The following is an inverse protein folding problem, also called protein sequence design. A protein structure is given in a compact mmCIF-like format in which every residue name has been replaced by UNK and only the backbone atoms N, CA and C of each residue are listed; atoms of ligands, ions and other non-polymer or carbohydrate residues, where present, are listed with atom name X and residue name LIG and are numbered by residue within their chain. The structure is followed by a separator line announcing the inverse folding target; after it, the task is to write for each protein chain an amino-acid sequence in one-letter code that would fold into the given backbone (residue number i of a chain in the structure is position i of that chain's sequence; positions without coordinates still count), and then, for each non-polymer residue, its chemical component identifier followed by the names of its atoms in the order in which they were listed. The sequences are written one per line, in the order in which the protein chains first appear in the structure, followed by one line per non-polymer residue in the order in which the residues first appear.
data_IF_153145862752
#
_entry.id   IF_153145862752
#
_cell.length_a   1.000
_cell.length_b   1.000
_cell.length_c   1.000
_cell.angle_alpha   90.00
_cell.angle_beta   90.00
_cell.angle_gamma   90.00
#
_symmetry.space_group_name_H-M   'P 1'
#
loop_
_entity.id
_entity.type
_entity.pdbx_description
1 polymer ?
#
# COMPACT_ATOMS: atom_id res chain seq x y z
N UNK A 1 -7.81 21.71 2.84
CA UNK A 1 -7.78 20.89 2.84
C UNK A 1 -8.02 20.06 3.20
N UNK A 2 -8.26 19.16 3.47
CA UNK A 2 -7.90 18.69 3.01
C UNK A 2 -7.41 17.71 3.65
N UNK A 3 -7.70 16.81 4.02
CA UNK A 3 -7.39 15.68 5.07
C UNK A 3 -6.70 14.72 3.69
N UNK A 4 -5.77 14.15 3.81
CA UNK A 4 -5.63 13.78 3.45
C UNK A 4 -6.02 12.24 3.43
N UNK A 5 -6.88 11.74 2.37
CA UNK A 5 -7.30 10.63 2.99
C UNK A 5 -6.28 9.82 1.64
N UNK A 6 -5.96 8.81 2.77
CA UNK A 6 -5.38 7.47 1.81
C UNK A 6 -5.22 7.60 0.63
N UNK A 7 -4.48 7.50 -0.70
CA UNK A 7 -4.86 6.89 -1.37
C UNK A 7 -4.55 5.77 -2.14
N UNK A 8 -5.06 5.14 -2.14
CA UNK A 8 -5.11 3.06 -2.72
C UNK A 8 -4.50 3.31 -3.50
N UNK A 9 -5.02 3.68 -5.05
CA UNK A 9 -4.39 3.25 -6.25
C UNK A 9 -3.46 4.08 -6.75
N UNK A 10 -3.02 5.00 -5.48
CA UNK A 10 -1.40 5.82 -5.52
C UNK A 10 -0.37 4.35 -4.97
N UNK A 11 -1.15 4.20 -3.68
CA UNK A 11 -0.26 3.11 -3.32
C UNK A 11 0.07 2.06 -3.82
N UNK A 12 -1.24 1.57 -4.39
CA UNK A 12 -0.95 0.03 -5.37
C UNK A 12 0.15 0.28 -6.78
N UNK A 13 -0.10 1.80 -6.91
CA UNK A 13 0.93 2.25 -8.35
C UNK A 13 2.37 1.90 -7.69
N UNK A 14 2.39 2.34 -6.28
CA UNK A 14 4.28 2.47 -5.62
C UNK A 14 4.74 1.09 -5.44
N UNK A 15 3.65 0.31 -4.91
CA UNK A 15 3.97 -1.13 -4.67
C UNK A 15 4.02 -1.86 -6.01
N UNK A 16 3.80 -1.41 -7.27
CA UNK A 16 4.67 -2.27 -8.17
C UNK A 16 5.65 -1.25 -8.64
N UNK A 17 6.16 -0.57 -8.73
CA UNK A 17 7.44 0.13 -8.77
C UNK A 17 8.29 -0.52 -7.88
N UNK A 18 8.09 -0.78 -6.81
CA UNK A 18 8.96 -1.16 -5.60
C UNK A 18 9.13 -2.96 -6.09
N UNK A 19 8.08 -3.82 -6.48
CA UNK A 19 8.59 -5.04 -6.43
C UNK A 19 9.18 -4.89 -8.18
N UNK A 20 9.11 -4.36 -8.81
CA UNK A 20 9.70 -3.74 -9.96
C UNK A 20 11.41 -3.85 -9.78
N UNK A 21 11.65 -2.66 -8.83
CA UNK A 21 12.66 -2.93 -8.56
C UNK A 21 13.64 -3.68 -7.67
N UNK A 22 12.80 -4.49 -6.90
CA UNK A 22 12.92 -5.75 -6.41
C UNK A 22 13.77 -6.71 -7.43
N UNK A 23 13.38 -6.89 -8.23
CA UNK A 23 13.10 -7.99 -9.46
C UNK A 23 14.72 -7.54 -10.59
N UNK A 24 14.32 -6.11 -10.61
CA UNK A 24 15.45 -5.99 -11.20
C UNK A 24 16.98 -6.52 -10.89
N UNK A 25 18.06 -7.04 -11.56
CA UNK A 25 19.36 -7.72 -10.99
C UNK A 25 20.04 -6.86 -11.03
N UNK A 26 19.73 -5.68 -11.50
CA UNK A 26 21.11 -4.57 -11.04
C UNK A 26 20.72 -3.95 -9.61
N UNK A 27 19.85 -3.98 -9.03
CA UNK A 27 19.28 -3.47 -7.94
C UNK A 27 20.32 -3.97 -6.69
N UNK A 28 20.79 -2.94 -5.77
CA UNK A 28 21.89 -3.25 -4.67
C UNK A 28 21.06 -4.23 -3.86
N UNK A 29 21.57 -4.98 -3.06
CA UNK A 29 21.04 -5.38 -1.78
C UNK A 29 20.35 -4.14 -1.00
N UNK A 30 21.19 -2.91 -0.79
CA UNK A 30 20.60 -2.42 0.09
C UNK A 30 19.94 -1.20 -0.42
N UNK A 31 19.28 -1.40 -1.51
CA UNK A 31 18.46 -0.58 -2.15
C UNK A 31 17.16 -1.88 -1.88
N UNK A 32 17.10 -3.28 -1.97
CA UNK A 32 16.23 -3.87 -1.72
C UNK A 32 15.60 -4.25 -0.43
N UNK A 33 16.48 -3.62 0.46
CA UNK A 33 15.97 -3.91 2.00
C UNK A 33 15.08 -2.50 2.11
N UNK A 34 15.55 -1.28 1.37
CA UNK A 34 14.74 -0.04 1.25
C UNK A 34 13.68 -0.13 1.02
N UNK A 35 13.57 -1.37 -0.34
CA UNK A 35 11.68 -0.78 -0.94
C UNK A 35 11.35 -2.29 -0.43
N UNK A 36 11.91 -3.46 0.21
CA UNK A 36 10.67 -3.97 1.40
C UNK A 36 10.33 -3.19 2.89
N UNK A 37 11.54 -2.18 3.36
CA UNK A 37 10.51 -1.92 4.38
C UNK A 37 9.28 -0.52 3.70
N UNK A 38 9.68 -0.06 2.36
CA UNK A 38 8.57 0.58 1.87
C UNK A 38 7.26 -0.37 1.92
N UNK A 39 7.46 -0.95 1.05
CA UNK A 39 6.29 -1.90 0.82
C UNK A 39 5.63 -2.25 1.75
N UNK A 40 6.40 -2.85 3.17
CA UNK A 40 5.67 -3.44 4.10
C UNK A 40 4.80 -2.42 5.18
N UNK A 41 5.15 -0.82 4.70
CA UNK A 41 4.50 -0.16 5.38
C UNK A 41 3.31 0.19 4.27
N UNK A 42 3.65 0.32 3.17
CA UNK A 42 2.27 0.06 2.12
C UNK A 42 1.20 -0.52 2.02
N UNK A 43 1.35 -2.00 2.28
CA UNK A 43 0.64 -2.77 2.44
C UNK A 43 0.06 -2.80 3.61
N UNK A 44 0.62 -2.61 5.16
CA UNK A 44 -0.23 -2.08 5.81
C UNK A 44 -1.13 -1.00 5.86
N UNK A 45 -0.93 -0.07 5.30
CA UNK A 45 -1.98 1.27 4.91
C UNK A 45 -3.18 0.42 4.23
N UNK A 46 -2.71 -0.02 3.33
CA UNK A 46 -3.34 -0.61 2.14
C UNK A 46 -4.59 -1.80 3.08
N UNK A 47 -4.33 -2.28 3.82
CA UNK A 47 -5.12 -3.16 4.95
C UNK A 47 -5.70 -2.18 5.75
N UNK A 48 -5.09 -1.54 6.10
CA UNK A 48 -6.26 -0.51 7.24
C UNK A 48 -7.57 -0.20 6.39
N UNK A 49 -6.74 0.14 5.61
CA UNK A 49 -8.05 0.85 4.41
C UNK A 49 -9.43 0.04 3.89
N UNK A 50 -8.39 -1.19 3.53
CA UNK A 50 -9.75 -2.25 3.16
C UNK A 50 -10.24 -2.28 4.41
N UNK A 51 -9.76 -2.52 5.30
CA UNK A 51 -10.66 -3.00 6.45
C UNK A 51 -11.71 -1.80 6.84
N UNK A 52 -11.19 -0.32 6.57
CA UNK A 52 -12.66 0.20 7.55
C UNK A 52 -13.04 0.58 6.43
N UNK A 53 -13.24 0.08 4.68
CA UNK A 53 -13.85 0.26 3.77
C UNK A 53 -14.68 -0.77 3.71
N UNK A 54 -14.50 -2.14 4.74
CA UNK A 54 -15.36 -3.22 4.55
C UNK A 54 -16.35 -2.76 5.89
N UNK A 55 -15.73 -2.25 7.11
CA UNK A 55 -16.64 -1.99 7.74
C UNK A 55 -17.97 -1.30 7.30
N UNK A 56 -17.58 -0.08 6.33
CA UNK A 56 -18.57 0.97 5.97
C UNK A 56 -19.96 -0.13 5.54
N UNK A 57 -18.89 -0.85 4.79
CA UNK A 57 -20.06 -1.26 3.77
C UNK A 57 -20.76 -2.76 4.82
N UNK A 58 -20.48 -3.09 6.17
CA UNK A 58 -21.13 -4.00 6.92
C UNK A 58 -22.01 -3.11 7.02
N UNK A 59 -21.83 -1.75 7.78
CA UNK A 59 -22.89 -1.15 8.59
C UNK A 59 -24.10 -1.14 7.47
N UNK A 60 -23.55 -0.93 6.30
CA UNK A 60 -25.45 -0.39 5.31
C UNK A 60 -25.52 -1.43 5.38
N UNK A 61 -25.35 -2.59 5.36
CA UNK A 61 -26.01 -4.22 4.99
C UNK A 61 -26.68 -4.57 6.69
N UNK A 62 -26.24 -3.96 7.70
CA UNK A 62 -26.99 -4.58 8.43
C UNK A 62 -28.41 -3.42 8.64
N UNK A 63 -28.85 -2.36 7.97
CA UNK A 63 -29.56 -1.52 8.43
C UNK A 63 -30.54 -2.39 7.73
#
# INVERSE_FOLDING_TARGET
MEEKEFDYTAAVAELEMLVAKVEDPETGIEDIGGCVSRAEELVTRCRTYLRQAREKVDKLEVQ
#
